data_IF_882028963501
#
_entry.id   IF_882028963501
#
_cell.length_a   1.000
_cell.length_b   1.000
_cell.length_c   1.000
_cell.angle_alpha   90.00
_cell.angle_beta   90.00
_cell.angle_gamma   90.00
#
_symmetry.space_group_name_H-M   'P 1'
#
loop_
_entity.id
_entity.type
_entity.pdbx_description
1 polymer ?
#
# COMPACT_ATOMS: atom_id res chain seq x y z
N UNK A 1 12.28 0.15 17.31
CA UNK A 1 11.84 0.65 18.61
C UNK A 1 12.04 1.90 19.27
N UNK A 2 13.52 2.34 19.07
CA UNK A 2 13.27 3.89 19.39
C UNK A 2 12.60 5.42 19.33
N UNK A 3 12.36 5.09 18.22
CA UNK A 3 11.75 6.05 17.59
C UNK A 3 10.14 6.06 18.29
N UNK A 4 9.50 4.70 17.66
CA UNK A 4 8.60 3.74 18.16
C UNK A 4 8.13 4.50 19.83
N UNK A 5 9.13 4.63 20.59
CA UNK A 5 8.91 4.73 22.06
C UNK A 5 9.07 6.27 22.55
N UNK A 6 9.61 7.05 21.04
CA UNK A 6 9.81 8.41 21.64
C UNK A 6 8.71 8.92 20.86
N UNK A 7 7.57 8.25 20.01
CA UNK A 7 6.32 9.05 20.06
C UNK A 7 5.56 8.11 21.13
N UNK A 8 5.56 7.37 21.32
CA UNK A 8 4.61 7.09 22.83
C UNK A 8 4.98 7.91 23.86
N UNK A 9 6.55 8.43 24.10
CA UNK A 9 6.56 9.72 25.30
C UNK A 9 5.82 10.99 25.12
N UNK A 10 6.15 11.56 23.89
CA UNK A 10 5.66 12.84 22.98
C UNK A 10 4.08 12.76 23.25
N UNK A 11 3.21 11.42 22.80
CA UNK A 11 2.02 11.39 23.00
C UNK A 11 1.54 11.23 24.73
N UNK A 12 2.12 11.15 25.40
CA UNK A 12 1.56 10.96 26.88
C UNK A 12 2.05 12.16 27.86
N UNK A 13 3.38 12.67 26.95
CA UNK A 13 3.59 14.22 27.41
C UNK A 13 2.89 15.36 27.29
N UNK A 14 1.96 14.75 25.98
CA UNK A 14 1.18 16.14 25.31
C UNK A 14 -0.06 16.11 25.61
N UNK A 15 -0.89 14.22 26.06
CA UNK A 15 -2.16 14.61 25.64
C UNK A 15 -2.15 13.48 27.33
N UNK A 16 -1.75 13.87 28.34
CA UNK A 16 -1.88 12.98 29.75
C UNK A 16 -3.22 12.42 29.91
N UNK A 17 -4.13 13.18 29.53
CA UNK A 17 -5.52 12.74 30.27
C UNK A 17 -6.09 11.30 28.95
N UNK A 18 -5.51 11.27 27.90
CA UNK A 18 -5.76 10.02 27.25
C UNK A 18 -4.91 9.37 26.80
N UNK A 19 -4.17 8.18 27.87
CA UNK A 19 -3.18 7.38 27.88
C UNK A 19 -4.05 5.99 27.53
N UNK A 20 -4.92 6.43 27.78
CA UNK A 20 -5.68 4.95 27.91
C UNK A 20 -6.15 5.07 25.84
N UNK A 21 -6.05 6.17 25.34
CA UNK A 21 -6.17 5.94 23.87
C UNK A 21 -5.04 5.69 23.43
N UNK A 22 -4.08 5.27 23.76
CA UNK A 22 -2.95 5.24 22.95
C UNK A 22 -2.41 3.13 23.29
N UNK A 23 -2.51 2.63 22.03
CA UNK A 23 -1.73 0.54 22.15
C UNK A 23 -0.91 1.73 21.38
N UNK A 24 0.80 0.88 22.09
CA UNK A 24 1.58 0.72 21.80
C UNK A 24 1.78 -1.23 21.33
N UNK A 25 2.00 -1.26 20.40
CA UNK A 25 1.98 -2.60 19.71
C UNK A 25 3.22 -2.92 20.56
N UNK A 26 3.19 -4.22 20.83
CA UNK A 26 4.08 -5.35 21.44
C UNK A 26 5.03 -6.10 20.54
N UNK A 27 5.35 -7.08 20.98
CA UNK A 27 5.69 -8.46 20.46
C UNK A 27 4.69 -8.76 19.03
N UNK A 28 3.42 -8.92 19.92
CA UNK A 28 2.31 -9.91 18.43
C UNK A 28 1.48 -8.56 18.51
N UNK A 29 1.55 -8.38 16.69
CA UNK A 29 0.98 -7.14 15.91
C UNK A 29 -1.03 -7.28 16.06
N UNK A 30 -1.04 -9.19 16.24
CA UNK A 30 -2.70 -9.29 16.36
C UNK A 30 -3.52 -8.59 17.60
N UNK A 31 -2.50 -8.54 19.11
CA UNK A 31 -3.25 -8.20 20.11
C UNK A 31 -3.55 -6.77 19.91
N UNK A 32 -2.28 -5.71 19.57
CA UNK A 32 -2.66 -4.55 19.51
C UNK A 32 -3.63 -4.53 18.35
N UNK A 33 -4.21 -4.97 17.13
CA UNK A 33 -5.10 -4.83 15.77
C UNK A 33 -6.73 -4.98 17.07
N UNK A 34 -6.70 -6.22 17.59
CA UNK A 34 -7.68 -6.50 18.43
C UNK A 34 -8.21 -5.78 19.55
N UNK A 35 -7.09 -5.30 20.12
CA UNK A 35 -7.38 -4.00 21.14
C UNK A 35 -8.05 -2.87 20.40
N UNK A 36 -7.35 -2.39 19.35
CA UNK A 36 -8.06 -0.86 18.42
C UNK A 36 -9.30 -1.52 17.88
N UNK A 37 -9.53 -2.84 17.50
CA UNK A 37 -10.99 -3.27 17.08
C UNK A 37 -12.06 -3.23 18.63
N UNK A 38 -11.97 -3.29 19.02
CA UNK A 38 -12.28 -3.53 20.05
C UNK A 38 -12.77 -2.55 21.28
N UNK A 39 -11.85 -1.72 20.75
CA UNK A 39 -12.29 -0.37 21.56
C UNK A 39 -11.83 0.15 22.75
N UNK A 40 -10.54 -0.50 23.00
CA UNK A 40 -9.76 -0.86 24.37
C UNK A 40 -8.70 0.43 23.92
N UNK A 41 -8.71 1.33 23.00
CA UNK A 41 -7.74 2.36 22.33
C UNK A 41 -8.53 3.26 21.30
N UNK A 42 -8.02 4.29 20.59
CA UNK A 42 -8.16 4.92 19.02
C UNK A 42 -6.79 5.18 18.36
N UNK A 43 -5.67 4.54 19.36
CA UNK A 43 -4.36 5.09 18.22
C UNK A 43 -3.78 4.00 18.30
N UNK A 44 -3.41 3.37 16.62
CA UNK A 44 -1.90 2.03 17.37
C UNK A 44 -0.98 2.93 16.68
N UNK A 45 -0.01 2.26 17.26
CA UNK A 45 1.25 2.80 17.25
C UNK A 45 2.36 1.66 17.00
N UNK A 46 2.34 1.59 15.75
CA UNK A 46 3.39 0.01 15.39
C UNK A 46 4.53 0.47 14.61
N UNK A 47 5.12 -0.31 14.25
CA UNK A 47 5.94 -0.53 13.46
C UNK A 47 5.84 -0.78 11.83
N UNK A 48 6.72 -0.29 10.95
CA UNK A 48 6.52 -1.23 9.35
C UNK A 48 6.59 -2.29 9.09
N UNK A 49 7.47 -3.03 9.63
CA UNK A 49 7.79 -4.56 9.34
C UNK A 49 6.29 -4.91 10.48
N UNK A 50 5.35 -4.87 11.12
CA UNK A 50 3.93 -4.85 11.71
C UNK A 50 2.73 -4.55 10.67
N UNK A 51 3.07 -3.36 10.45
CA UNK A 51 2.24 -2.93 9.51
C UNK A 51 1.58 -3.36 8.39
N UNK A 52 3.35 -3.85 7.22
CA UNK A 52 3.42 -4.71 6.56
C UNK A 52 3.14 -5.97 6.63
N UNK A 53 2.77 -6.61 7.94
CA UNK A 53 2.73 -7.96 8.51
C UNK A 53 1.16 -8.37 8.12
N UNK A 54 0.56 -7.32 8.25
CA UNK A 54 -1.25 -7.38 8.52
C UNK A 54 -1.55 -8.00 7.08
N UNK A 55 -2.28 -8.83 6.78
CA UNK A 55 -2.53 -9.05 5.10
C UNK A 55 -3.47 -8.58 5.14
N UNK A 56 -3.93 -8.55 3.55
CA UNK A 56 -4.57 -7.88 2.62
C UNK A 56 -5.71 -9.18 1.86
N UNK A 57 -6.74 -8.56 2.36
CA UNK A 57 -8.43 -9.78 1.47
C UNK A 57 -7.66 -10.21 0.38
N UNK A 58 -7.67 -11.50 0.08
CA UNK A 58 -7.71 -12.32 -1.52
C UNK A 58 -8.18 -10.81 -2.62
N UNK A 59 -10.07 -10.69 -1.89
CA UNK A 59 -10.67 -9.90 -2.38
C UNK A 59 -10.44 -8.81 -2.93
N UNK A 60 -9.65 -7.46 -1.84
CA UNK A 60 -9.58 -6.89 -2.07
C UNK A 60 -7.74 -6.79 -3.42
N UNK A 61 -7.22 -7.46 -3.02
CA UNK A 61 -6.01 -7.74 -3.46
C UNK A 61 -6.16 -8.04 -5.12
N UNK A 62 -7.41 -9.33 -5.20
CA UNK A 62 -7.89 -9.63 -6.57
C UNK A 62 -8.28 -8.29 -7.00
N UNK A 63 -9.80 -7.76 -6.81
CA UNK A 63 -9.99 -5.69 -7.28
C UNK A 63 -8.84 -4.50 -7.69
N UNK A 64 -8.06 -4.58 -6.86
CA UNK A 64 -6.48 -3.59 -7.43
C UNK A 64 -5.80 -4.20 -8.28
N UNK A 65 -5.43 -5.52 -7.87
CA UNK A 65 -4.58 -6.09 -9.33
C UNK A 65 -5.60 -6.05 -10.66
N UNK A 66 -6.72 -6.13 -10.78
CA UNK A 66 -7.35 -6.50 -11.91
C UNK A 66 -7.97 -5.09 -12.61
N UNK A 67 -8.04 -3.78 -11.66
CA UNK A 67 -8.07 -2.36 -12.49
C UNK A 67 -6.83 -2.06 -13.14
N UNK A 68 -5.55 -2.49 -12.20
CA UNK A 68 -4.31 -2.00 -12.58
C UNK A 68 -4.24 -3.06 -13.99
N UNK A 69 -4.65 -3.99 -14.63
CA UNK A 69 -4.58 -5.09 -15.58
C UNK A 69 -5.62 -4.40 -16.66
N UNK A 70 -6.40 -3.52 -15.88
CA UNK A 70 -7.72 -3.00 -17.01
C UNK A 70 -6.97 -1.72 -17.50
N UNK A 71 -6.28 -1.10 -16.76
CA UNK A 71 -6.07 0.40 -17.15
C UNK A 71 -4.54 0.29 -17.72
N UNK A 72 -4.29 -0.84 -17.61
CA UNK A 72 -2.63 -0.93 -18.55
C UNK A 72 -3.52 -1.71 -19.92
N UNK A 73 -4.39 -2.43 -19.80
CA UNK A 73 -4.91 -2.94 -21.45
C UNK A 73 -5.61 -1.58 -22.42
N UNK A 74 -6.07 -0.60 -21.75
CA UNK A 74 -6.68 0.91 -21.77
C UNK A 74 -5.80 1.57 -22.64
N UNK A 75 -4.44 1.85 -21.87
CA UNK A 75 -3.64 2.46 -22.21
C UNK A 75 -2.60 2.03 -23.47
N UNK A 76 -2.64 0.54 -23.61
CA UNK A 76 -2.09 -0.26 -25.20
C UNK A 76 -3.35 -0.28 -26.33
N UNK A 77 -4.23 -0.40 -26.05
CA UNK A 77 -5.30 0.31 -26.88
C UNK A 77 -5.08 1.44 -27.94
N UNK A 78 -5.17 2.61 -26.75
CA UNK A 78 -5.05 3.93 -26.78
C UNK A 78 -3.45 3.96 -27.53
N UNK A 79 -2.58 3.30 -27.46
CA UNK A 79 -1.50 3.97 -28.24
C UNK A 79 -1.09 2.78 -29.60
N UNK A 80 -1.64 1.59 -29.47
CA UNK A 80 -2.06 0.70 -31.28
C UNK A 80 -2.06 1.80 -32.19
N UNK A 81 -3.40 2.76 -32.06
CA UNK A 81 -3.98 3.41 -32.67
C UNK A 81 -2.91 4.70 -33.67
N UNK A 82 -2.07 4.89 -32.77
CA UNK A 82 -0.83 5.95 -32.90
C UNK A 82 0.19 5.60 -32.87
N UNK A 83 1.03 4.53 -32.72
CA UNK A 83 2.24 4.19 -32.22
C UNK A 83 3.09 3.98 -33.72
N UNK A 84 4.41 3.73 -33.88
CA UNK A 84 5.23 3.03 -34.80
C UNK A 84 5.24 1.69 -34.18
N UNK A 85 5.34 0.57 -35.29
CA UNK A 85 5.50 -0.66 -35.15
C UNK A 85 6.67 -1.14 -34.26
N UNK A 86 7.69 -0.45 -33.97
CA UNK A 86 8.46 -0.73 -33.05
C UNK A 86 8.36 -0.40 -31.98
N UNK A 87 7.46 0.58 -31.21
CA UNK A 87 6.47 1.08 -30.29
C UNK A 87 5.87 0.64 -29.35
N UNK A 88 5.12 -0.02 -30.51
CA UNK A 88 3.94 -1.22 -29.72
C UNK A 88 4.61 -2.47 -30.06
N UNK A 89 5.75 -2.81 -30.47
CA UNK A 89 6.44 -4.10 -30.06
C UNK A 89 6.85 -4.05 -28.58
N UNK A 90 7.50 -2.97 -28.45
CA UNK A 90 8.17 -2.57 -26.99
C UNK A 90 7.36 -2.58 -25.82
N UNK A 91 5.95 -2.09 -26.21
CA UNK A 91 4.71 -1.60 -25.19
C UNK A 91 4.43 -3.08 -24.98
N UNK A 92 4.19 -4.06 -25.92
CA UNK A 92 3.30 -5.24 -26.00
C UNK A 92 4.29 -6.13 -25.07
N UNK A 93 6.02 -5.74 -25.09
CA UNK A 93 6.52 -6.74 -24.12
C UNK A 93 6.15 -6.19 -22.47
N UNK A 94 6.48 -4.59 -22.32
CA UNK A 94 6.03 -4.58 -21.12
C UNK A 94 5.11 -4.76 -20.77
N UNK A 95 4.05 -4.62 -21.33
CA UNK A 95 2.71 -5.48 -20.59
C UNK A 95 2.25 -6.50 -20.01
N UNK A 96 3.17 -7.63 -20.67
CA UNK A 96 3.37 -9.05 -20.66
C UNK A 96 4.26 -9.35 -19.43
N UNK A 97 4.97 -7.95 -19.12
CA UNK A 97 6.45 -8.37 -17.91
C UNK A 97 5.55 -7.72 -16.73
N UNK A 98 4.53 -6.78 -16.82
CA UNK A 98 3.77 -6.65 -15.73
C UNK A 98 2.67 -7.29 -15.62
N UNK A 99 1.90 -7.67 -16.66
CA UNK A 99 1.08 -9.72 -15.90
C UNK A 99 1.53 -10.45 -15.38
N UNK A 100 3.03 -10.51 -15.68
CA UNK A 100 3.84 -11.82 -15.02
C UNK A 100 3.91 -11.26 -13.37
N UNK A 101 4.27 -10.05 -13.16
CA UNK A 101 4.32 -9.60 -11.80
C UNK A 101 3.29 -9.84 -11.13
N UNK A 102 1.95 -8.56 -11.20
CA UNK A 102 0.65 -8.74 -11.01
C UNK A 102 0.53 -10.19 -10.89
N UNK A 103 0.23 -11.39 -11.59
CA UNK A 103 -0.18 -12.48 -11.52
C UNK A 103 1.30 -13.69 -10.08
N UNK A 104 2.65 -13.24 -10.23
CA UNK A 104 3.07 -13.31 -8.94
C UNK A 104 2.75 -12.97 -7.83
N UNK A 105 2.55 -11.60 -7.72
CA UNK A 105 2.00 -10.72 -6.57
C UNK A 105 0.69 -11.33 -5.67
N UNK A 106 -0.27 -11.55 -7.07
CA UNK A 106 -1.04 -12.61 -6.52
C UNK A 106 -1.17 -13.25 -5.59
N UNK A 107 -0.19 -14.58 -6.87
CA UNK A 107 0.09 -16.24 -6.06
C UNK A 107 0.43 -16.08 -4.55
N UNK A 108 1.33 -14.65 -4.60
CA UNK A 108 2.58 -15.23 -2.95
C UNK A 108 1.68 -14.24 -1.97
N UNK A 109 0.69 -13.55 -2.49
CA UNK A 109 -0.75 -13.04 -1.44
C UNK A 109 -1.30 -13.91 -0.85
N UNK A 110 -2.34 -14.62 -2.08
CA UNK A 110 -2.88 -15.96 -1.99
C UNK A 110 -2.32 -16.68 -0.44
N UNK A 111 -0.72 -17.37 -1.16
CA UNK A 111 -0.26 -18.08 -0.10
C UNK A 111 0.00 -17.76 0.99
N UNK A 112 0.18 -16.48 1.55
CA UNK A 112 0.43 -16.07 2.61
C UNK A 112 -0.79 -15.93 3.46
N UNK A 113 -2.20 -15.78 2.48
CA UNK A 113 -2.87 -15.55 3.11
C UNK A 113 -3.49 -17.18 4.20
N UNK A 114 -3.64 -17.73 2.93
CA UNK A 114 -3.96 -19.31 3.54
C UNK A 114 -2.91 -20.09 4.21
N UNK A 115 -2.12 -19.68 4.32
CA UNK A 115 -0.60 -19.76 5.42
C UNK A 115 -1.14 -19.38 6.84
N UNK A 116 -1.66 -17.93 7.03
CA UNK A 116 -2.10 -17.38 8.04
C UNK A 116 -3.18 -17.79 8.47
N UNK A 117 -3.96 -18.38 7.91
CA UNK A 117 -5.14 -18.83 8.14
C UNK A 117 -5.61 -20.30 8.64
N UNK A 118 -4.58 -21.64 8.07
CA UNK A 118 -4.26 -22.38 8.49
C UNK A 118 -3.72 -22.37 9.77
N UNK A 119 -2.85 -21.53 10.23
CA UNK A 119 -2.36 -21.42 11.49
C UNK A 119 -2.97 -20.97 12.71
N UNK A 120 -3.75 -19.94 12.41
CA UNK A 120 -4.96 -19.05 13.33
C UNK A 120 -6.30 -18.95 13.77
N UNK A 121 -6.49 -20.69 12.41
CA UNK A 121 -7.99 -20.41 12.12
C UNK A 121 -9.18 -19.16 11.60
N UNK A 122 -8.61 -17.90 12.02
CA UNK A 122 -8.86 -16.92 11.67
C UNK A 122 -8.25 -15.90 11.20
N UNK A 123 -8.09 -14.77 10.35
CA UNK A 123 -7.29 -13.98 9.99
C UNK A 123 -7.49 -12.58 9.76
N UNK A 124 -7.09 -11.66 10.35
CA UNK A 124 -7.75 -9.93 10.64
C UNK A 124 -6.58 -9.96 9.59
N UNK A 125 -7.81 -9.40 8.82
CA UNK A 125 -7.34 -8.29 7.43
C UNK A 125 -6.79 -7.23 7.19
N UNK A 126 -6.21 -6.36 6.58
CA UNK A 126 -6.67 -5.08 6.41
C UNK A 126 -7.92 -4.37 6.38
N UNK A 127 -9.09 -4.67 5.37
CA UNK A 127 -10.00 -4.21 5.37
C UNK A 127 -11.04 -4.61 6.42
N UNK A 128 -10.35 -5.35 7.01
CA UNK A 128 -11.50 -5.51 8.53
C UNK A 128 -11.04 -4.66 9.81
N UNK A 129 -9.93 -3.91 10.06
CA UNK A 129 -9.50 -2.96 11.09
C UNK A 129 -9.78 -1.70 11.43
N UNK A 130 -10.74 -1.46 10.09
CA UNK A 130 -11.29 -0.49 9.91
C UNK A 130 -10.58 1.47 10.12
N UNK A 131 -9.77 1.24 9.88
CA UNK A 131 -8.89 2.54 9.98
C UNK A 131 -9.64 3.71 9.52
N UNK A 132 -9.46 5.14 10.64
CA UNK A 132 -10.38 6.32 10.11
C UNK A 132 -8.70 7.22 9.81
N UNK A 133 -7.65 6.95 9.72
CA UNK A 133 -6.69 7.97 9.62
C UNK A 133 -5.30 6.61 10.02
N UNK A 134 -4.78 6.57 8.91
CA UNK A 134 -2.94 6.21 8.79
C UNK A 134 -2.33 7.40 8.49
N UNK A 135 -1.21 7.13 9.89
CA UNK A 135 -0.38 8.65 9.71
C UNK A 135 1.58 7.47 9.54
N UNK A 136 2.13 8.01 8.77
CA UNK A 136 3.00 7.14 8.00
C UNK A 136 4.80 8.62 8.71
N UNK A 137 5.12 7.89 9.35
CA UNK A 137 6.28 8.51 9.37
C UNK A 137 6.91 8.12 8.56
N UNK A 138 8.52 8.85 7.87
CA UNK A 138 9.37 8.47 6.98
C UNK A 138 8.75 7.82 5.51
N UNK A 139 8.01 8.53 5.17
CA UNK A 139 6.86 8.35 3.82
C UNK A 139 7.65 8.24 2.58
N UNK A 140 8.76 8.68 2.56
CA UNK A 140 9.51 8.13 1.10
C UNK A 140 10.35 6.39 1.36
N UNK A 141 9.75 5.70 2.40
CA UNK A 141 9.96 4.30 2.29
C UNK A 141 9.03 3.53 1.28
N UNK A 142 8.36 4.02 0.89
CA UNK A 142 7.26 3.74 -0.38
C UNK A 142 7.74 3.99 -1.51
N UNK A 143 8.37 4.51 -1.88
CA UNK A 143 8.45 5.65 -3.15
C UNK A 143 9.08 4.79 -4.05
N UNK A 144 9.14 3.65 -4.05
CA UNK A 144 9.94 2.47 -4.79
C UNK A 144 8.51 1.77 -5.27
N UNK A 145 7.34 1.98 -5.58
CA UNK A 145 6.74 1.34 -6.16
C UNK A 145 6.95 1.90 -7.79
N UNK A 146 6.62 0.93 -8.61
CA UNK A 146 7.01 -0.04 -9.73
C UNK A 146 6.11 1.43 -10.57
N UNK A 147 6.88 2.19 -11.11
CA UNK A 147 6.06 3.23 -12.26
C UNK A 147 5.82 2.15 -13.36
N UNK A 148 4.73 2.30 -13.75
CA UNK A 148 4.12 1.39 -15.06
C UNK A 148 5.63 1.41 -15.77
N UNK A 149 6.07 0.15 -15.99
CA UNK A 149 7.13 0.48 -16.76
C UNK A 149 7.42 0.92 -18.73
N UNK A 150 6.15 1.21 -18.94
CA UNK A 150 6.16 1.20 -20.30
C UNK A 150 6.93 2.39 -21.08
N UNK A 151 6.71 3.49 -19.71
CA UNK A 151 7.08 4.89 -20.58
C UNK A 151 8.87 5.77 -19.71
N UNK A 152 9.10 5.03 -19.18
CA UNK A 152 10.07 5.23 -17.75
C UNK A 152 11.42 4.63 -18.25
N UNK A 153 11.18 3.45 -18.84
CA UNK A 153 12.61 2.08 -19.27
C UNK A 153 13.72 2.79 -19.79
N UNK A 154 15.10 2.84 -18.91
CA UNK A 154 16.01 3.87 -19.41
C UNK A 154 16.30 5.48 -19.24
N UNK A 155 15.40 5.62 -18.01
CA UNK A 155 15.25 6.92 -17.76
C UNK A 155 16.43 7.03 -16.47
N UNK A 156 17.20 7.82 -16.67
CA UNK A 156 18.19 7.37 -15.20
C UNK A 156 17.53 8.01 -13.96
N UNK A 157 17.86 7.02 -12.96
CA UNK A 157 17.33 7.32 -11.54
C UNK A 157 15.90 6.76 -11.42
N UNK A 158 15.39 6.13 -12.56
CA UNK A 158 13.88 5.46 -11.88
C UNK A 158 13.91 4.21 -11.95
N UNK A 159 13.81 3.66 -10.67
CA UNK A 159 13.61 2.02 -10.79
C UNK A 159 12.40 1.88 -10.54
N UNK A 160 12.45 0.77 -11.66
CA UNK A 160 11.80 -0.57 -12.74
C UNK A 160 11.21 -1.56 -11.43
N UNK A 161 12.42 -1.94 -10.48
CA UNK A 161 11.82 -2.62 -9.78
C UNK A 161 10.97 -2.49 -8.65
N UNK A 162 9.64 -3.04 -8.49
CA UNK A 162 8.80 -2.84 -7.94
C UNK A 162 9.15 -3.30 -6.46
N UNK A 163 9.36 -3.03 -5.40
CA UNK A 163 9.30 -3.22 -3.86
C UNK A 163 7.84 -3.41 -3.38
N UNK A 164 8.10 -4.95 -3.17
CA UNK A 164 6.86 -5.75 -2.58
C UNK A 164 5.94 -5.04 -1.74
N UNK A 165 7.14 -4.28 -0.50
CA UNK A 165 6.65 -3.37 -0.13
C UNK A 165 5.73 -2.31 0.16
N UNK A 166 6.75 -1.69 -1.10
CA UNK A 166 5.61 -0.45 -1.89
C UNK A 166 4.06 -0.71 -2.49
N UNK A 167 3.95 -1.65 -3.05
CA UNK A 167 3.11 -2.70 -3.15
C UNK A 167 1.84 -2.75 -2.60
N UNK A 168 2.02 -3.72 -1.06
CA UNK A 168 1.59 -3.93 -0.09
C UNK A 168 0.90 -2.79 0.68
N UNK A 169 1.70 -1.73 0.76
CA UNK A 169 1.55 -0.44 1.50
C UNK A 169 0.27 0.32 0.15
N UNK A 170 0.87 0.42 -0.88
CA UNK A 170 -0.38 1.00 -1.94
C UNK A 170 -1.37 0.68 -1.86
N UNK A 171 -2.10 -0.76 -1.83
CA UNK A 171 -2.95 -1.21 -1.98
C UNK A 171 -3.84 -1.12 -0.60
N UNK A 172 -3.09 -0.58 0.51
CA UNK A 172 -3.70 -0.14 1.92
C UNK A 172 -4.03 1.13 2.27
N UNK A 173 -3.04 1.74 1.50
CA UNK A 173 -3.70 3.11 1.45
C UNK A 173 -4.34 3.48 0.42
N UNK A 174 -4.96 2.99 -0.99
CA UNK A 174 -5.24 3.25 -1.71
C UNK A 174 -7.06 2.49 -1.35
N UNK A 175 -7.06 1.34 -0.53
CA UNK A 175 -8.29 0.75 0.23
C UNK A 175 -8.89 2.20 1.09
N UNK A 176 -7.81 2.53 1.84
CA UNK A 176 -8.34 3.35 2.40
C UNK A 176 -8.96 4.82 1.93
N UNK A 177 -8.15 5.20 1.25
CA UNK A 177 -8.31 6.90 0.57
C UNK A 177 -9.60 6.81 -0.28
N UNK A 178 -9.54 5.52 -1.03
CA UNK A 178 -10.38 5.54 -2.63
C UNK A 178 -11.27 4.34 -2.48
N UNK A 179 -12.08 4.07 -1.25
CA UNK A 179 -12.64 2.57 -1.43
C UNK A 179 -13.30 1.89 -2.84
N UNK A 180 -13.86 3.00 -3.69
CA UNK A 180 -14.80 2.53 -4.55
C UNK A 180 -13.58 2.39 -6.23
N UNK A 181 -12.26 2.12 -5.73
CA UNK A 181 -11.24 1.91 -6.87
C UNK A 181 -10.94 0.20 -6.68
N UNK A 182 -12.29 0.15 -5.54
CA UNK A 182 -11.78 -1.93 -5.91
C UNK A 182 -13.27 -2.32 -5.67
N UNK A 183 -13.71 -2.40 -7.43
CA UNK A 183 -15.03 -2.74 -7.74
C UNK A 183 -15.12 -4.62 -7.15
N UNK A 184 -16.80 -4.19 -6.77
CA UNK A 184 -17.29 -6.09 -6.44
C UNK A 184 -16.38 -6.02 -4.99
N UNK A 185 -16.10 -4.92 -4.40
CA UNK A 185 -15.92 -5.21 -3.25
C UNK A 185 -16.32 -4.17 -2.28
N UNK A 186 -17.04 -4.93 -0.97
CA UNK A 186 -17.70 -3.79 -0.20
C UNK A 186 -16.90 -3.87 1.37
N UNK A 187 -17.17 -3.01 2.26
CA UNK A 187 -16.83 -2.55 3.51
C UNK A 187 -15.56 -1.56 3.20
N UNK A 188 -15.38 -1.03 2.68
CA UNK A 188 -14.52 0.50 2.68
C UNK A 188 -14.84 1.34 3.28
N UNK A 189 -14.57 1.63 4.26
CA UNK A 189 -14.67 3.56 4.56
C UNK A 189 -13.75 4.24 4.41
N UNK A 190 -14.46 5.41 4.09
CA UNK A 190 -13.36 6.24 3.31
C UNK A 190 -12.73 7.14 4.83
N UNK A 191 -11.41 6.97 4.47
CA UNK A 191 -10.64 7.40 5.89
C UNK A 191 -9.81 8.57 5.01
N UNK A 192 -8.40 8.78 5.71
CA UNK A 192 -7.34 9.84 5.30
C UNK A 192 -5.84 9.17 5.40
N UNK A 193 -5.09 9.35 5.17
CA UNK A 193 -3.14 8.74 5.10
C UNK A 193 -2.83 10.49 4.93
N UNK A 194 -1.72 10.60 5.94
CA UNK A 194 -0.81 11.53 5.81
C UNK A 194 0.52 10.84 5.97
N UNK A 195 1.31 11.35 4.96
CA UNK A 195 3.06 10.79 4.68
C UNK A 195 3.58 12.06 5.23
N UNK A 196 4.32 11.26 6.21
CA UNK A 196 5.35 12.56 6.29
C UNK A 196 6.94 12.01 6.33
N UNK A 197 7.88 13.03 5.96
CA UNK A 197 9.24 12.67 5.31
C UNK A 197 9.76 13.93 4.98
N UNK A 198 11.47 13.98 5.35
CA UNK A 198 12.14 15.32 5.77
C UNK A 198 12.93 14.98 4.52
N UNK A 199 13.15 13.68 3.52
CA UNK A 199 13.52 13.73 2.15
C UNK A 199 12.22 13.13 1.00
N UNK A 200 11.85 13.84 0.60
CA UNK A 200 10.87 14.08 -0.75
C UNK A 200 11.16 13.33 -1.76
N UNK A 201 12.34 13.63 -2.07
CA UNK A 201 13.54 13.62 -3.38
C UNK A 201 14.51 13.21 -2.84
N UNK A 202 15.34 12.20 -3.37
CA UNK A 202 16.66 11.43 -3.08
C UNK A 202 17.42 11.52 -4.29
N UNK A 203 16.87 10.96 -5.43
CA UNK A 203 17.26 10.76 -6.67
C UNK A 203 16.36 11.08 -8.20
N UNK A 204 15.43 11.36 -7.67
CA UNK A 204 14.41 11.78 -9.13
C UNK A 204 13.30 12.25 -8.43
N UNK A 205 12.76 13.42 -8.81
CA UNK A 205 11.17 13.47 -9.62
C UNK A 205 10.00 12.75 -9.70
N UNK A 206 10.47 11.70 -9.98
CA UNK A 206 9.65 10.22 -9.80
C UNK A 206 9.48 9.50 -8.63
N UNK A 207 10.33 9.82 -7.60
CA UNK A 207 9.79 9.24 -6.41
C UNK A 207 8.56 10.23 -5.75
N UNK A 208 8.37 12.26 -6.15
CA UNK A 208 7.39 12.44 -5.32
C UNK A 208 6.27 12.39 -6.31
N UNK A 209 6.22 12.39 -7.65
CA UNK A 209 5.17 11.86 -8.40
C UNK A 209 4.62 10.17 -7.68
N UNK A 210 5.35 9.21 -7.53
CA UNK A 210 5.26 8.00 -6.65
C UNK A 210 3.98 8.11 -5.37
N UNK A 211 4.98 9.17 -4.17
CA UNK A 211 4.42 9.25 -3.71
C UNK A 211 3.35 10.53 -3.09
N UNK A 212 3.05 10.86 -4.64
CA UNK A 212 1.64 12.06 -4.43
C UNK A 212 0.45 10.79 -5.67
N UNK A 213 0.96 9.94 -6.09
CA UNK A 213 0.33 8.95 -6.37
C UNK A 213 -0.45 8.00 -5.61
N UNK A 214 0.23 7.88 -4.19
CA UNK A 214 -0.21 6.54 -2.88
C UNK A 214 -1.25 7.67 -2.32
N UNK A 215 -0.96 9.21 -2.45
CA UNK A 215 -2.04 9.62 -2.21
C UNK A 215 -3.32 10.36 -2.62
N UNK A 216 -3.35 10.37 -3.60
CA UNK A 216 -4.31 10.88 -4.58
C UNK A 216 -4.08 9.83 -5.98
N UNK A 217 -4.67 8.75 -5.19
CA UNK A 217 -5.19 7.77 -6.29
C UNK A 217 -6.40 8.14 -7.26
N UNK A 218 -7.31 8.91 -7.06
CA UNK A 218 -8.01 9.48 -7.90
C UNK A 218 -7.56 10.80 -9.32
N UNK A 219 -6.83 11.00 -8.69
CA UNK A 219 -5.93 12.08 -9.85
C UNK A 219 -4.75 12.10 -10.48
N UNK A 220 -4.01 11.05 -10.70
CA UNK A 220 -2.68 10.14 -11.28
C UNK A 220 -2.94 8.75 -11.61
#
# INVERSE_FOLDING_TARGET
RHIRDQWAAAWLALYPGHVDWLIVDGDDTTDGLARLMTGQGRILLTTYERFLAIPVEPEILGAYLQRELDELKEAQDDIEEGASHDMAKHLKRNFRARQKTIEKARVAQRDKWDTITRRQGSVLGWGAVGCDLLVCDEFHFFKNLGVGASKMEGVSGVSTAESQRALDGCIKMHWLLAPQLFPGVSGGTRGKVIGMTGTPITNSLVELWVMMKLLQPNLL
#
